data_IF_866440036857
#
_entry.id   IF_866440036857
#
_cell.length_a   1.000
_cell.length_b   1.000
_cell.length_c   1.000
_cell.angle_alpha   90.00
_cell.angle_beta   90.00
_cell.angle_gamma   90.00
#
_symmetry.space_group_name_H-M   'P 1'
#
loop_
_entity.id
_entity.type
_entity.pdbx_description
1 polymer ?
#
# COMPACT_ATOMS: atom_id res chain seq x y z
N UNK A 1 7.34 -0.21 -0.06
CA UNK A 1 7.76 -0.97 -1.81
C UNK A 1 8.94 -0.17 -2.23
N UNK A 2 8.61 1.12 -2.73
CA UNK A 2 9.37 2.28 -3.25
C UNK A 2 10.47 2.06 -2.17
N UNK A 3 10.70 2.13 -1.07
CA UNK A 3 11.88 2.30 -0.14
C UNK A 3 12.64 1.30 -0.65
N UNK A 4 11.87 -0.10 -0.58
CA UNK A 4 12.89 -1.24 -0.59
C UNK A 4 13.29 -0.84 -2.07
N UNK A 5 13.09 -0.63 -2.85
CA UNK A 5 13.62 -0.01 -4.59
C UNK A 5 14.82 0.73 -4.23
N UNK A 6 14.52 2.05 -4.00
CA UNK A 6 15.44 3.02 -3.66
C UNK A 6 16.49 3.08 -2.41
N UNK A 7 16.31 2.25 -1.55
CA UNK A 7 17.79 1.77 -0.86
C UNK A 7 17.82 0.26 -1.10
N UNK A 8 17.72 -0.29 -1.91
CA UNK A 8 18.34 -1.55 -2.61
C UNK A 8 18.33 -2.87 -1.48
N UNK A 9 17.33 -2.80 -0.85
CA UNK A 9 16.71 -3.73 0.10
C UNK A 9 16.10 -4.99 -0.46
N UNK A 10 15.64 -5.03 -1.41
CA UNK A 10 15.21 -6.14 -1.93
C UNK A 10 14.09 -6.57 -2.05
N UNK A 11 12.98 -7.39 -2.39
CA UNK A 11 11.66 -7.27 -2.10
C UNK A 11 11.47 -7.87 -0.85
N UNK A 12 10.30 -7.75 -0.19
CA UNK A 12 9.57 -7.80 1.09
C UNK A 12 8.33 -8.42 0.62
N UNK A 13 8.11 -9.69 1.47
CA UNK A 13 6.66 -10.33 1.47
C UNK A 13 5.95 -9.45 1.79
N UNK A 14 5.68 -8.20 2.37
CA UNK A 14 4.99 -7.18 3.06
C UNK A 14 4.69 -6.46 1.81
N UNK A 15 5.40 -6.07 0.91
CA UNK A 15 5.05 -5.18 -0.05
C UNK A 15 4.02 -6.77 -0.99
N UNK A 16 3.95 -7.47 -1.03
CA UNK A 16 2.87 -8.32 -1.84
C UNK A 16 1.13 -8.36 -1.03
N UNK A 17 1.33 -8.08 0.39
CA UNK A 17 0.80 -7.93 1.13
C UNK A 17 -0.57 -6.77 0.99
N UNK A 18 0.52 -5.70 0.86
CA UNK A 18 -0.24 -4.39 0.43
C UNK A 18 -0.76 -4.63 -1.40
N UNK A 19 -0.21 -4.97 -1.84
CA UNK A 19 -0.61 -5.05 -3.06
C UNK A 19 -1.90 -6.15 -3.59
N UNK A 20 -2.35 -6.71 -2.25
CA UNK A 20 -2.97 -7.58 -2.35
C UNK A 20 -4.17 -6.85 -1.63
N UNK A 21 -4.04 -5.58 -0.65
CA UNK A 21 -4.91 -5.28 -0.16
C UNK A 21 -5.49 -4.22 -1.44
N UNK A 22 -4.63 -3.48 -2.19
CA UNK A 22 -4.63 -2.52 -3.10
C UNK A 22 -5.63 -3.01 -3.53
N UNK A 23 -5.47 -4.29 -4.31
CA UNK A 23 -6.56 -5.47 -5.57
C UNK A 23 -8.10 -5.63 -4.93
N UNK A 24 -7.62 -6.13 -3.67
CA UNK A 24 -9.30 -6.26 -2.81
C UNK A 24 -10.12 -4.97 -2.84
N UNK A 25 -9.01 -3.91 -2.24
CA UNK A 25 -10.13 -2.78 -2.16
C UNK A 25 -10.70 -2.02 -4.02
N UNK A 26 -9.60 -2.22 -4.38
CA UNK A 26 -10.34 -1.82 -5.68
C UNK A 26 -11.37 -3.03 -6.73
N UNK A 27 -11.17 -4.19 -6.29
CA UNK A 27 -12.21 -5.11 -6.28
C UNK A 27 -13.78 -4.61 -5.51
N UNK A 28 -13.71 -4.43 -4.41
CA UNK A 28 -15.20 -4.08 -3.87
C UNK A 28 -15.47 -2.54 -4.01
N UNK A 29 -14.68 -1.90 -4.50
CA UNK A 29 -14.86 0.12 -4.59
C UNK A 29 -14.89 0.35 -5.92
N UNK A 30 -14.12 -0.29 -7.21
CA UNK A 30 -13.68 0.36 -8.15
C UNK A 30 -12.87 1.13 -8.09
N UNK A 31 -12.37 1.57 -6.97
CA UNK A 31 -11.34 3.17 -7.22
C UNK A 31 -10.23 1.98 -6.28
N UNK A 32 -9.46 3.32 -6.93
CA UNK A 32 -7.80 3.24 -6.73
C UNK A 32 -7.36 3.32 -5.19
N UNK A 33 -6.62 2.25 -4.29
CA UNK A 33 -6.14 2.60 -3.05
C UNK A 33 -5.05 3.24 -2.86
N UNK A 34 -4.77 3.93 -4.31
CA UNK A 34 -3.45 5.02 -3.40
C UNK A 34 -4.10 5.71 -5.01
N UNK A 35 -3.83 7.49 -4.22
CA UNK A 35 -4.20 8.42 -5.08
C UNK A 35 -3.12 8.64 -6.22
N UNK A 36 -3.74 9.20 -7.70
CA UNK A 36 -2.52 9.35 -8.46
C UNK A 36 -1.49 10.27 -8.02
N UNK A 37 -1.20 11.11 -6.88
CA UNK A 37 -0.38 11.79 -7.03
C UNK A 37 1.00 10.75 -6.12
N UNK A 38 0.45 9.67 -5.64
CA UNK A 38 1.29 8.90 -5.06
C UNK A 38 2.24 8.13 -5.88
N UNK A 39 1.58 8.02 -7.20
CA UNK A 39 2.15 7.26 -8.52
C UNK A 39 3.00 8.25 -9.06
N UNK A 40 2.94 9.70 -9.20
CA UNK A 40 3.76 10.94 -9.84
C UNK A 40 4.82 10.49 -8.93
N UNK A 41 4.89 10.91 -7.49
CA UNK A 41 6.09 11.06 -6.29
C UNK A 41 6.85 9.85 -6.66
N UNK A 42 6.07 8.23 -6.54
CA UNK A 42 6.64 7.13 -6.95
C UNK A 42 7.77 7.27 -8.45
N UNK A 43 7.44 7.40 -9.49
CA UNK A 43 7.70 8.01 -10.90
C UNK A 43 9.27 8.65 -10.16
N UNK A 44 8.92 10.38 -10.10
CA UNK A 44 9.65 11.16 -9.42
C UNK A 44 10.80 10.57 -8.47
N UNK A 45 10.76 9.95 -7.41
CA UNK A 45 11.96 9.13 -6.55
C UNK A 45 12.86 7.98 -7.41
N UNK A 46 11.81 7.31 -7.90
CA UNK A 46 12.92 6.48 -8.89
C UNK A 46 13.60 7.69 -10.04
N UNK A 47 13.34 8.25 -10.54
CA UNK A 47 13.97 8.98 -11.58
C UNK A 47 14.96 9.67 -11.14
N UNK A 48 15.04 10.43 -9.82
CA UNK A 48 15.88 10.93 -9.15
C UNK A 48 17.15 9.65 -8.64
N UNK A 49 16.64 8.41 -8.06
CA UNK A 49 17.70 7.63 -7.48
C UNK A 49 18.41 7.33 -8.88
N UNK A 50 17.72 6.84 -9.95
CA UNK A 50 18.81 6.98 -11.40
C UNK A 50 19.59 7.60 -11.82
N UNK A 51 19.20 9.16 -11.28
CA UNK A 51 20.27 10.30 -11.49
C UNK A 51 21.12 10.52 -10.29
N UNK A 52 20.81 9.80 -9.65
CA UNK A 52 22.01 9.67 -8.47
C UNK A 52 21.61 11.10 -7.36
N UNK A 53 20.34 11.81 -7.59
CA UNK A 53 20.43 12.76 -6.91
C UNK A 53 19.49 12.70 -5.80
N UNK A 54 18.82 13.28 -5.34
CA UNK A 54 18.14 13.34 -3.79
C UNK A 54 16.45 12.69 -3.53
N UNK A 55 16.35 11.75 -3.64
CA UNK A 55 15.05 11.39 -3.68
C UNK A 55 13.81 11.08 -2.11
N UNK A 56 15.00 11.70 -1.27
CA UNK A 56 14.09 11.40 0.55
C UNK A 56 12.95 12.52 -0.08
N UNK A 57 13.00 13.87 -0.56
CA UNK A 57 11.61 14.39 -0.76
C UNK A 57 10.52 14.00 -0.72
N UNK A 58 10.33 13.13 -1.96
CA UNK A 58 9.45 12.29 -2.71
C UNK A 58 9.18 11.45 -1.60
N UNK A 59 9.73 10.23 -1.14
CA UNK A 59 9.81 10.06 -0.18
C UNK A 59 8.30 10.37 1.14
N UNK A 60 8.82 11.27 1.66
CA UNK A 60 7.96 12.25 2.33
C UNK A 60 6.44 12.77 1.88
N UNK A 61 6.65 13.10 0.59
CA UNK A 61 5.30 13.13 0.15
C UNK A 61 4.24 11.81 -0.02
N UNK A 62 5.14 11.16 -0.49
CA UNK A 62 4.67 9.73 -0.68
C UNK A 62 3.63 9.93 0.71
N UNK A 63 4.49 9.28 1.32
CA UNK A 63 4.17 9.50 3.08
C UNK A 63 3.14 10.06 3.63
N UNK A 64 2.76 10.92 3.14
CA UNK A 64 2.13 12.20 3.81
C UNK A 64 0.51 11.79 2.69
N UNK A 65 0.76 11.49 0.98
CA UNK A 65 -0.44 11.25 0.96
C UNK A 65 -1.26 10.45 1.06
N UNK A 66 -0.34 8.99 0.87
CA UNK A 66 -0.78 7.85 1.98
C UNK A 66 -1.57 7.85 3.00
N UNK A 67 -0.86 9.26 4.34
CA UNK A 67 -1.77 9.42 5.41
C UNK A 67 -2.68 9.92 5.45
N UNK A 68 -3.08 10.93 3.99
CA UNK A 68 -4.07 12.18 4.05
C UNK A 68 -4.83 11.17 3.36
N UNK A 69 -5.00 10.33 2.18
CA UNK A 69 -5.86 9.50 1.48
C UNK A 69 -7.35 8.92 2.65
N UNK A 70 -8.66 9.04 1.82
CA UNK A 70 -9.60 8.51 2.44
C UNK A 70 -10.04 7.09 1.54
N UNK A 71 -10.18 6.34 2.12
CA UNK A 71 -10.49 5.32 1.60
C UNK A 71 -11.99 5.11 1.65
N UNK A 72 -13.07 4.67 0.64
CA UNK A 72 -14.28 4.71 0.49
C UNK A 72 -14.91 3.57 1.22
N UNK A 73 -14.88 2.82 2.61
CA UNK A 73 -14.91 1.26 3.06
C UNK A 73 -16.68 1.62 3.53
N UNK A 74 -17.67 2.62 3.49
CA UNK A 74 -18.37 2.58 4.00
C UNK A 74 -19.26 1.65 3.41
N UNK A 75 -19.47 1.03 1.89
CA UNK A 75 -19.79 -0.10 1.62
C UNK A 75 -20.00 -0.98 1.61
N UNK A 76 -18.82 -1.52 2.49
CA UNK A 76 -18.34 -2.79 2.59
C UNK A 76 -18.34 -3.31 4.03
N UNK A 77 -18.67 -4.56 3.93
CA UNK A 77 -19.00 -5.34 5.38
C UNK A 77 -17.70 -5.05 6.20
N UNK A 78 -17.97 -4.75 7.48
CA UNK A 78 -16.92 -3.82 8.52
C UNK A 78 -15.97 -4.88 8.63
N UNK A 79 -15.94 -6.05 8.72
CA UNK A 79 -14.49 -7.49 8.91
C UNK A 79 -14.14 -7.10 7.80
N UNK A 80 -14.17 -7.29 6.38
CA UNK A 80 -13.42 -7.33 5.36
C UNK A 80 -13.00 -5.84 5.35
N UNK A 81 -13.91 -4.84 5.81
CA UNK A 81 -13.07 -3.29 5.47
C UNK A 81 -11.97 -2.63 6.39
N UNK A 82 -12.12 -3.55 7.83
CA UNK A 82 -11.07 -4.04 8.54
C UNK A 82 -9.55 -4.56 8.01
N UNK A 83 -10.22 -5.90 7.50
CA UNK A 83 -9.18 -6.60 6.94
C UNK A 83 -7.81 -5.58 5.73
N UNK A 84 -8.83 -5.25 4.78
CA UNK A 84 -8.58 -4.24 3.84
C UNK A 84 -7.64 -3.15 4.77
N UNK A 85 -7.77 -2.45 5.52
CA UNK A 85 -7.13 -1.48 6.12
C UNK A 85 -5.96 -1.91 6.72
N UNK A 86 -6.16 -3.13 7.24
CA UNK A 86 -4.63 -3.69 7.67
C UNK A 86 -3.65 -3.89 6.93
N UNK A 87 -4.18 -4.26 5.69
CA UNK A 87 -3.45 -4.65 4.62
C UNK A 87 -2.38 -3.44 4.25
N UNK A 88 -3.18 -2.61 3.73
CA UNK A 88 -3.31 -1.29 3.15
C UNK A 88 -2.31 -0.17 4.53
N UNK A 89 -1.62 -0.98 5.70
CA UNK A 89 -1.19 -0.03 6.26
C UNK A 89 0.20 0.86 5.48
N UNK A 90 0.57 1.90 5.99
CA UNK A 90 1.66 2.70 5.38
C UNK A 90 2.80 1.62 6.32
N UNK A 91 3.07 1.07 7.72
CA UNK A 91 3.86 0.55 8.21
C UNK A 91 3.82 -0.68 7.98
N UNK A 92 4.87 -1.26 6.84
CA UNK A 92 4.56 -2.79 6.81
C UNK A 92 4.81 -3.69 8.15
N UNK A 93 5.62 -3.31 9.25
CA UNK A 93 5.21 -4.21 10.30
C UNK A 93 4.02 -4.41 11.20
N UNK A 94 2.90 -3.47 10.55
CA UNK A 94 1.50 -3.87 11.05
C UNK A 94 0.51 -4.11 10.37
N UNK A 95 1.30 -4.81 9.01
CA UNK A 95 0.55 -5.79 8.25
C UNK A 95 0.45 -7.32 8.42
N UNK A 96 -0.84 -8.05 8.34
CA UNK A 96 -1.10 -8.99 8.97
C UNK A 96 0.14 -10.10 7.51
N UNK A 97 0.44 -11.28 8.14
CA UNK A 97 0.78 -12.31 6.82
C UNK A 97 0.05 -12.58 5.97
N UNK A 98 0.29 -13.72 5.22
CA UNK A 98 -0.32 -14.06 3.95
C UNK A 98 -1.47 -15.45 5.03
N UNK A 99 -0.77 -16.09 5.80
CA UNK A 99 -1.73 -17.08 6.40
C UNK A 99 -3.05 -16.36 7.65
N UNK A 100 -2.28 -15.46 8.12
CA UNK A 100 -3.97 -14.75 9.15
C UNK A 100 -4.53 -14.00 7.84
N UNK A 101 -4.16 -13.59 6.65
CA UNK A 101 -5.28 -13.55 5.79
C UNK A 101 -6.02 -14.73 5.53
N UNK A 102 -5.64 -15.65 4.85
CA UNK A 102 -6.20 -17.02 4.45
C UNK A 102 -6.90 -17.34 5.68
N UNK A 103 -6.73 -17.61 6.63
CA UNK A 103 -7.31 -17.97 8.07
C UNK A 103 -9.00 -16.62 8.11
N UNK A 104 -8.75 -15.63 8.15
CA UNK A 104 -9.81 -14.53 7.96
C UNK A 104 -10.33 -14.49 6.43
N UNK A 105 -10.08 -14.84 5.15
CA UNK A 105 -10.99 -14.89 4.39
C UNK A 105 -11.77 -16.26 4.64
N UNK A 106 -11.32 -17.20 5.22
CA UNK A 106 -12.02 -19.00 5.19
C UNK A 106 -13.56 -18.47 5.99
N UNK A 107 -13.37 -17.31 6.89
CA UNK A 107 -14.55 -16.68 7.62
C UNK A 107 -15.72 -16.29 6.34
N UNK A 108 -15.80 -15.59 5.42
CA UNK A 108 -16.01 -15.06 4.71
C UNK A 108 -17.36 -15.76 3.61
N UNK A 109 -16.06 -17.25 3.71
CA UNK A 109 -16.62 -18.30 2.46
C UNK A 109 -18.11 -19.13 3.10
#
# INVERSE_FOLDING_TARGET
>A
QLEAVVYERGASPQMDIYSLGSTIYTLFTRELANPMEVIDFMNKALDAKMANSDFTPYLALIRNSLNARKLKLESIQKDIANLILSMLSTDPKKRPTAQIIGKKMEKFS
#
